data_IF_222982759076
#
_entry.id   IF_222982759076
#
_cell.length_a   1.000
_cell.length_b   1.000
_cell.length_c   1.000
_cell.angle_alpha   90.00
_cell.angle_beta   90.00
_cell.angle_gamma   90.00
#
_symmetry.space_group_name_H-M   'P 1'
#
loop_
_entity.id
_entity.type
_entity.pdbx_description
1 polymer ?
#
# COMPACT_ATOMS: atom_id res chain seq x y z
N UNK A 1 -5.47 2.63 2.54
CA UNK A 1 -5.92 3.85 3.87
C UNK A 1 -5.17 5.22 3.57
N UNK A 2 -6.10 6.39 3.87
CA UNK A 2 -6.09 7.39 3.20
C UNK A 2 -4.78 8.51 4.05
N UNK A 3 -4.43 9.55 4.21
CA UNK A 3 -3.05 10.33 4.59
C UNK A 3 -4.05 10.53 6.47
N UNK A 4 -3.43 11.27 7.28
CA UNK A 4 -3.66 11.41 8.56
C UNK A 4 -5.02 12.34 8.44
N UNK A 5 -5.37 13.02 7.76
CA UNK A 5 -6.53 13.64 7.72
C UNK A 5 -7.60 12.87 7.68
N UNK A 6 -7.76 12.22 7.04
CA UNK A 6 -8.86 11.42 6.38
C UNK A 6 -8.86 9.77 7.12
N UNK A 7 -8.11 9.47 8.04
CA UNK A 7 -7.56 7.61 8.18
C UNK A 7 -8.81 7.79 9.56
N UNK A 8 -8.74 8.90 10.47
CA UNK A 8 -9.26 9.05 11.68
C UNK A 8 -11.18 8.98 11.51
N UNK A 9 -11.60 8.58 12.60
CA UNK A 9 -12.86 9.51 12.83
C UNK A 9 -12.70 10.29 14.17
N UNK A 10 -13.63 10.76 14.62
CA UNK A 10 -13.55 12.04 15.45
C UNK A 10 -13.98 13.30 15.36
N UNK A 11 -14.13 14.18 16.15
CA UNK A 11 -14.15 15.54 16.06
C UNK A 11 -13.20 16.29 14.70
N UNK A 12 -12.04 16.12 14.71
CA UNK A 12 -11.25 16.40 14.01
C UNK A 12 -10.79 15.86 12.47
N UNK A 13 -11.87 14.72 12.03
CA UNK A 13 -11.59 14.32 11.02
C UNK A 13 -12.06 15.31 9.87
N UNK A 14 -11.05 15.57 9.16
CA UNK A 14 -11.35 16.37 7.63
C UNK A 14 -12.58 15.51 6.97
N UNK A 15 -13.09 14.93 6.52
CA UNK A 15 -13.88 14.59 5.90
C UNK A 15 -14.15 12.85 5.55
N UNK A 16 -14.99 12.21 5.19
CA UNK A 16 -15.38 11.04 4.39
C UNK A 16 -13.42 10.45 4.18
N UNK A 17 -13.24 9.09 4.38
CA UNK A 17 -12.04 8.09 3.61
C UNK A 17 -12.56 7.74 2.25
N UNK A 18 -13.91 8.19 2.16
CA UNK A 18 -14.70 7.20 0.94
C UNK A 18 -14.53 8.65 -0.14
N UNK A 19 -14.10 9.78 -0.19
CA UNK A 19 -13.93 10.87 -1.10
C UNK A 19 -12.16 10.47 -1.28
N UNK A 20 -11.52 10.24 -0.63
CA UNK A 20 -10.35 9.79 -1.19
C UNK A 20 -9.67 9.73 -2.93
N UNK A 21 -9.29 9.92 -3.72
CA UNK A 21 -8.93 9.61 -4.87
C UNK A 21 -8.79 7.89 -4.87
N UNK A 22 -7.86 7.71 -3.89
CA UNK A 22 -7.33 6.04 -3.68
C UNK A 22 -8.58 5.10 -3.62
N UNK A 23 -9.42 5.72 -2.60
CA UNK A 23 -10.95 4.91 -2.90
C UNK A 23 -11.52 4.91 -4.10
N UNK A 24 -11.75 5.71 -4.51
CA UNK A 24 -12.53 5.85 -5.81
C UNK A 24 -12.25 5.40 -7.12
N UNK A 25 -10.55 5.64 -7.22
CA UNK A 25 -10.10 4.86 -8.39
C UNK A 25 -10.03 3.21 -8.70
N UNK A 26 -10.49 2.39 -7.13
CA UNK A 26 -10.37 0.82 -7.51
C UNK A 26 -12.01 0.95 -7.36
N UNK A 27 -13.02 1.34 -7.12
CA UNK A 27 -14.69 1.58 -7.73
C UNK A 27 -14.98 1.88 -9.08
N UNK A 28 -14.28 2.40 -9.50
CA UNK A 28 -14.02 2.77 -11.39
C UNK A 28 -13.25 1.44 -12.06
N UNK A 29 -13.18 0.26 -11.31
CA UNK A 29 -12.53 -0.83 -12.06
C UNK A 29 -13.48 -1.34 -12.54
N UNK A 30 -13.05 -1.87 -14.18
CA UNK A 30 -13.84 -2.83 -14.65
C UNK A 30 -14.15 -4.21 -13.82
N UNK A 31 -12.98 -4.79 -13.08
CA UNK A 31 -13.13 -5.70 -12.20
C UNK A 31 -14.72 -5.94 -10.88
N UNK A 32 -15.00 -6.99 -10.93
CA UNK A 32 -15.82 -6.78 -9.68
C UNK A 32 -14.79 -6.90 -7.90
N UNK A 33 -14.59 -5.68 -7.21
CA UNK A 33 -14.25 -5.92 -5.97
C UNK A 33 -15.14 -5.24 -5.12
N UNK A 34 -14.64 -5.23 -3.89
CA UNK A 34 -14.99 -5.03 -3.07
C UNK A 34 -13.63 -3.74 -2.14
N UNK A 35 -14.55 -2.82 -2.31
CA UNK A 35 -13.30 -1.57 -1.73
C UNK A 35 -13.45 -1.31 -0.68
N UNK A 36 -12.63 -1.39 0.62
CA UNK A 36 -12.45 -0.81 1.89
C UNK A 36 -12.04 -0.24 2.03
N UNK A 37 -12.69 1.08 2.32
CA UNK A 37 -12.12 2.34 2.69
C UNK A 37 -12.26 2.15 4.25
N UNK A 38 -11.12 1.61 5.44
CA UNK A 38 -11.16 1.91 6.82
C UNK A 38 -10.75 3.37 7.33
N UNK A 39 -12.04 3.68 8.03
CA UNK A 39 -11.77 4.82 9.09
C UNK A 39 -11.54 4.43 10.43
N UNK A 40 -9.97 4.56 11.18
CA UNK A 40 -9.56 3.31 12.22
C UNK A 40 -9.44 4.53 13.36
N UNK A 41 -8.88 4.17 14.36
CA UNK A 41 -8.96 4.69 15.34
C UNK A 41 -7.50 6.17 15.76
N UNK A 42 -6.31 5.51 15.19
CA UNK A 42 -5.49 5.82 15.57
C UNK A 42 -4.36 5.36 14.54
N UNK A 43 -3.23 6.13 14.01
CA UNK A 43 -1.88 5.22 13.48
C UNK A 43 -1.24 4.41 14.12
N UNK A 44 -1.47 3.77 14.87
CA UNK A 44 -0.58 3.08 16.01
C UNK A 44 -1.20 1.82 15.51
N UNK A 45 -0.71 0.98 17.38
CA UNK A 45 -0.94 -0.46 17.04
C UNK A 45 -2.44 -0.79 17.23
N UNK A 46 -3.26 -0.09 17.76
CA UNK A 46 -4.63 -0.44 17.86
C UNK A 46 -4.64 -0.34 16.43
N UNK A 47 -4.70 0.40 15.48
CA UNK A 47 -5.40 0.82 13.86
C UNK A 47 -4.86 -0.56 13.26
N UNK A 48 -3.36 -0.74 13.40
CA UNK A 48 -2.87 -1.83 12.56
C UNK A 48 -3.50 -3.14 12.91
N UNK A 49 -3.93 -3.65 14.10
CA UNK A 49 -4.88 -4.48 14.48
C UNK A 49 -6.03 -4.56 14.04
N UNK A 50 -7.04 -3.00 14.42
CA UNK A 50 -7.89 -2.64 13.15
C UNK A 50 -8.19 -3.16 12.17
N UNK A 51 -7.03 -3.12 11.16
CA UNK A 51 -7.39 -3.43 9.61
C UNK A 51 -7.17 -4.36 9.27
N UNK A 52 -6.24 -5.40 10.41
CA UNK A 52 -6.28 -6.63 10.04
C UNK A 52 -7.18 -7.85 10.29
N UNK A 53 -8.03 -7.16 11.60
CA UNK A 53 -9.35 -7.40 11.43
C UNK A 53 -10.37 -7.24 10.73
N UNK A 54 -10.61 -6.46 10.31
CA UNK A 54 -11.28 -5.61 9.02
C UNK A 54 -11.37 -6.48 7.92
N UNK A 55 -10.11 -6.90 7.33
CA UNK A 55 -9.19 -7.69 6.36
C UNK A 55 -9.97 -9.29 6.53
N UNK A 56 -9.46 -9.54 7.62
CA UNK A 56 -10.57 -11.32 8.29
C UNK A 56 -11.64 -11.20 8.07
N UNK A 57 -12.27 -9.81 8.74
CA UNK A 57 -13.86 -9.62 8.69
C UNK A 57 -14.45 -10.23 6.72
N UNK A 58 -13.66 -9.22 6.09
CA UNK A 58 -14.47 -9.61 4.81
C UNK A 58 -14.05 -11.17 3.98
N UNK A 59 -13.13 -10.97 4.65
CA UNK A 59 -12.49 -12.52 3.99
C UNK A 59 -13.23 -13.79 4.70
N UNK A 60 -13.74 -13.87 5.75
CA UNK A 60 -14.77 -14.52 6.60
C UNK A 60 -16.24 -14.40 5.95
N UNK A 61 -16.78 -13.45 5.76
CA UNK A 61 -17.88 -12.87 5.71
C UNK A 61 -19.05 -12.85 4.05
N UNK A 62 -17.46 -12.67 3.31
CA UNK A 62 -18.10 -11.85 2.00
C UNK A 62 -17.62 -13.04 1.30
N UNK A 63 -17.94 -13.19 -0.28
CA UNK A 63 -17.42 -14.02 -1.52
C UNK A 63 -16.00 -13.29 -1.69
N UNK A 64 -14.82 -13.52 -1.01
CA UNK A 64 -13.34 -12.93 -1.83
C UNK A 64 -12.58 -13.62 -2.02
N UNK A 65 -12.13 -13.71 -3.10
CA UNK A 65 -11.03 -14.01 -3.19
C UNK A 65 -9.63 -14.32 -2.68
N UNK A 66 -9.68 -15.02 -1.91
CA UNK A 66 -8.24 -15.55 -0.72
C UNK A 66 -7.00 -15.18 -1.29
N UNK A 67 -6.81 -15.37 -2.99
CA UNK A 67 -5.66 -15.13 -3.41
C UNK A 67 -5.53 -13.82 -4.15
N UNK A 68 -6.55 -12.86 -3.89
CA UNK A 68 -6.72 -11.73 -4.79
C UNK A 68 -6.49 -10.67 -3.62
N UNK A 69 -6.29 -10.33 -2.53
CA UNK A 69 -6.81 -9.84 -1.38
C UNK A 69 -5.57 -8.48 -1.32
N UNK A 70 -5.83 -7.26 -1.98
CA UNK A 70 -4.89 -6.17 -1.66
C UNK A 70 -4.88 -5.22 -1.19
N UNK A 71 -3.81 -3.94 -0.76
CA UNK A 71 -3.97 -2.98 0.42
C UNK A 71 -2.88 -1.91 -0.30
N UNK A 72 -3.33 -0.76 -0.02
CA UNK A 72 -3.01 0.75 -0.25
C UNK A 72 -2.97 1.37 0.73
N UNK A 73 -1.95 2.48 1.18
CA UNK A 73 -1.31 2.95 2.01
C UNK A 73 -0.88 4.28 1.47
N UNK A 74 -1.68 5.47 1.97
CA UNK A 74 -0.40 6.25 1.45
C UNK A 74 -0.48 7.39 2.98
N UNK A 75 0.93 7.71 3.09
CA UNK A 75 1.12 8.45 4.40
C UNK A 75 1.25 7.63 5.36
N UNK A 76 0.26 8.71 6.63
CA UNK A 76 0.15 7.60 8.10
C UNK A 76 -0.36 6.44 7.55
N UNK A 77 -1.82 6.59 6.56
CA UNK A 77 -1.83 5.05 5.89
C UNK A 77 -0.76 3.86 5.72
N UNK A 78 -0.02 4.65 4.92
CA UNK A 78 1.35 3.84 4.77
C UNK A 78 1.83 3.40 6.16
N UNK A 79 1.98 3.77 7.16
CA UNK A 79 3.13 3.97 7.98
C UNK A 79 2.09 2.38 8.72
N UNK A 80 0.76 3.03 8.76
CA UNK A 80 -0.05 1.82 9.50
C UNK A 80 -0.12 0.38 8.74
N UNK A 81 -0.72 0.42 7.18
CA UNK A 81 -0.79 -0.46 6.43
C UNK A 81 0.79 -1.39 6.35
N UNK A 82 2.09 -0.59 6.41
CA UNK A 82 3.27 -1.43 6.06
C UNK A 82 3.57 -2.74 7.54
N UNK A 83 3.10 -2.10 8.72
CA UNK A 83 3.01 -2.77 9.63
C UNK A 83 1.69 -4.00 9.90
N UNK A 84 0.54 -3.52 9.27
CA UNK A 84 -0.50 -4.55 9.29
C UNK A 84 -0.13 -5.73 8.66
N UNK A 85 0.94 -5.48 7.12
CA UNK A 85 1.18 -6.70 5.93
C UNK A 85 2.44 -7.58 6.76
N UNK A 86 3.05 -6.78 7.43
CA UNK A 86 4.15 -7.26 7.87
C UNK A 86 3.85 -7.99 9.42
N UNK A 87 2.41 -7.67 9.80
CA UNK A 87 2.32 -9.04 11.04
C UNK A 87 1.45 -9.70 10.43
N UNK A 88 0.31 -9.99 9.27
CA UNK A 88 -0.19 -10.40 8.49
C UNK A 88 -0.06 -10.82 7.30
N UNK A 89 1.30 -11.21 6.25
CA UNK A 89 1.45 -11.28 5.39
C UNK A 89 1.08 -12.19 4.36
N UNK A 90 0.36 -13.25 5.22
CA UNK A 90 -0.81 -14.22 4.46
C UNK A 90 -1.77 -13.72 3.81
N UNK A 91 -2.23 -13.24 4.66
CA UNK A 91 -3.81 -11.91 4.14
C UNK A 91 -3.64 -11.62 2.76
N UNK A 92 -2.34 -10.71 2.32
CA UNK A 92 -2.27 -9.65 0.90
C UNK A 92 -1.51 -10.27 -0.12
N UNK A 93 -1.78 -10.53 -1.05
CA UNK A 93 -1.25 -10.50 -2.31
C UNK A 93 -0.32 -9.55 -2.61
N UNK A 94 -1.10 -8.22 -3.04
CA UNK A 94 -0.09 -7.01 -2.72
C UNK A 94 -0.45 -5.81 -2.04
N UNK A 95 0.61 -5.39 -2.28
CA UNK A 95 0.51 -3.69 -1.34
C UNK A 95 1.08 -2.77 -2.19
N UNK A 96 0.37 -1.44 -2.34
CA UNK A 96 0.52 0.06 -2.88
C UNK A 96 0.90 0.60 -1.64
N UNK A 97 2.20 1.24 -1.35
CA UNK A 97 2.77 1.90 -0.96
C UNK A 97 3.32 3.46 -1.31
N UNK A 98 2.49 4.04 -0.92
CA UNK A 98 2.82 5.83 -1.62
C UNK A 98 2.80 6.61 -0.30
N UNK A 99 4.36 7.82 -1.20
CA UNK A 99 4.37 8.62 -0.09
C UNK A 99 4.31 8.56 1.73
N UNK A 100 5.13 7.80 2.20
CA UNK A 100 5.26 7.08 3.42
C UNK A 100 6.95 6.37 4.03
N UNK A 101 6.86 6.07 4.92
CA UNK A 101 7.96 5.95 5.73
C UNK A 101 7.50 3.54 5.77
N UNK A 102 8.26 2.98 5.89
CA UNK A 102 8.04 1.70 6.55
C UNK A 102 8.23 1.33 7.64
N UNK A 103 7.11 1.20 8.06
CA UNK A 103 7.64 0.80 9.77
C UNK A 103 7.27 -0.70 10.02
N UNK A 104 7.26 -1.52 8.88
CA UNK A 104 6.87 -3.14 9.04
C UNK A 104 8.10 -3.77 8.74
N UNK A 105 8.24 -5.08 9.51
CA UNK A 105 9.42 -6.03 9.04
C UNK A 105 9.67 -6.42 7.64
N UNK A 106 10.39 -6.39 6.95
CA UNK A 106 10.27 -7.24 5.95
C UNK A 106 10.34 -8.18 5.35
N UNK A 107 11.21 -9.33 6.26
CA UNK A 107 10.81 -11.00 5.79
C UNK A 107 9.97 -11.15 5.95
N UNK A 108 8.91 -11.20 6.46
CA UNK A 108 7.41 -11.52 6.63
C UNK A 108 7.36 -11.98 5.25
N UNK A 109 7.67 -10.28 4.71
CA UNK A 109 6.64 -10.14 3.43
C UNK A 109 7.17 -10.63 2.35
N UNK A 110 8.78 -10.92 2.15
CA UNK A 110 9.45 -11.67 1.03
C UNK A 110 9.24 -12.98 1.81
N UNK A 111 8.79 -13.91 2.86
CA UNK A 111 8.70 -15.38 2.99
C UNK A 111 7.30 -15.69 2.49
N UNK A 112 6.30 -14.76 2.40
CA UNK A 112 4.79 -14.96 1.68
C UNK A 112 4.80 -14.15 0.53
N UNK A 113 5.50 -13.85 -0.10
CA UNK A 113 5.54 -13.49 -1.66
C UNK A 113 4.47 -12.36 -1.71
N UNK A 114 4.32 -11.15 -0.80
CA UNK A 114 3.49 -10.05 -0.99
C UNK A 114 4.25 -9.24 -2.13
N UNK A 115 3.74 -9.21 -3.29
CA UNK A 115 4.35 -8.05 -4.40
C UNK A 115 3.78 -6.26 -3.74
N UNK A 116 5.51 -5.69 -3.71
CA UNK A 116 5.36 -4.40 -3.32
C UNK A 116 5.37 -3.26 -4.62
N UNK A 117 4.49 -2.27 -4.40
CA UNK A 117 4.52 -0.99 -4.90
C UNK A 117 5.07 0.21 -4.28
N UNK A 118 5.97 0.71 -4.53
CA UNK A 118 7.03 1.93 -3.86
C UNK A 118 6.77 2.92 -4.23
N UNK A 119 6.13 4.06 -4.32
CA UNK A 119 6.09 5.19 -4.82
C UNK A 119 6.18 6.52 -3.67
N UNK A 120 7.20 7.03 -3.91
CA UNK A 120 7.77 8.45 -3.28
C UNK A 120 8.01 9.69 -4.16
N UNK A 121 7.53 10.43 -4.27
CA UNK A 121 8.64 11.91 -4.69
C UNK A 121 10.06 12.32 -4.28
N UNK A 122 10.66 12.34 -5.65
CA UNK A 122 12.47 12.58 -5.22
C UNK A 122 12.65 13.73 -3.79
N UNK A 123 11.38 14.73 -4.02
CA UNK A 123 11.64 15.62 -2.97
C UNK A 123 10.21 15.90 -2.05
N UNK A 124 9.88 14.73 -1.63
CA UNK A 124 8.81 14.27 -0.65
C UNK A 124 8.93 15.48 0.46
N UNK A 125 8.57 16.51 1.21
CA UNK A 125 8.72 17.22 2.19
C UNK A 125 8.42 16.68 3.33
N UNK A 126 8.32 15.87 3.46
CA UNK A 126 7.18 14.68 4.74
C UNK A 126 8.44 13.84 5.29
N UNK A 127 8.36 12.81 4.15
CA UNK A 127 9.37 11.57 4.65
C UNK A 127 10.88 11.98 3.86
N UNK A 128 10.76 12.80 2.77
CA UNK A 128 12.10 12.55 1.95
C UNK A 128 12.51 10.83 0.98
N UNK A 129 12.65 10.89 -0.16
CA UNK A 129 12.68 9.41 -0.71
C UNK A 129 13.74 8.56 -0.02
N UNK A 130 14.86 9.16 0.75
CA UNK A 130 15.58 8.10 1.42
C UNK A 130 14.99 6.72 2.21
N UNK A 131 13.61 7.20 3.16
CA UNK A 131 12.65 6.28 3.04
C UNK A 131 12.45 5.47 2.22
N UNK A 132 11.71 5.71 1.12
CA UNK A 132 11.50 4.54 -0.13
C UNK A 132 12.89 4.00 -0.70
N UNK A 133 13.55 4.34 0.08
CA UNK A 133 15.02 3.57 -0.77
C UNK A 133 14.92 2.69 -0.03
N UNK A 134 15.30 2.95 1.22
CA UNK A 134 15.58 2.19 2.09
C UNK A 134 14.51 0.78 2.59
N UNK A 135 13.42 1.13 2.45
CA UNK A 135 12.09 0.39 2.23
C UNK A 135 12.61 -0.80 1.08
N UNK A 136 12.80 -0.13 0.10
CA UNK A 136 12.91 -1.50 -1.15
C UNK A 136 13.90 -1.67 -1.01
N UNK A 137 15.63 -1.53 -0.51
CA UNK A 137 17.14 -2.31 -0.10
C UNK A 137 16.14 -3.05 0.56
N UNK A 138 15.63 -2.87 1.77
CA UNK A 138 15.35 -3.91 3.18
C UNK A 138 14.56 -4.99 1.98
N UNK A 139 13.55 -4.51 1.53
CA UNK A 139 12.64 -5.58 0.72
C UNK A 139 13.47 -6.81 0.12
N UNK A 140 14.21 -6.11 -1.36
CA UNK A 140 15.24 -6.73 -1.74
C UNK A 140 15.90 -7.63 -1.00
N UNK A 141 16.48 -7.43 -0.44
CA UNK A 141 17.47 -7.86 0.55
C UNK A 141 16.93 -8.87 1.13
N UNK A 142 15.26 -9.17 1.69
CA UNK A 142 15.09 -10.21 2.05
C UNK A 142 14.28 -11.19 1.55
N UNK A 143 14.02 -10.67 -0.36
CA UNK A 143 13.89 -11.39 -1.15
C UNK A 143 15.12 -12.15 -1.46
N UNK A 144 16.14 -11.82 -1.45
CA UNK A 144 17.41 -12.68 -2.02
C UNK A 144 17.68 -13.49 -1.01
N UNK A 145 17.77 -13.19 0.30
CA UNK A 145 17.73 -14.13 1.41
C UNK A 145 16.67 -15.38 1.38
N UNK A 146 15.51 -15.19 0.64
CA UNK A 146 14.65 -16.21 0.28
C UNK A 146 15.07 -17.10 -1.22
N UNK A 147 16.18 -16.57 -1.61
CA UNK A 147 16.62 -16.97 -2.68
C UNK A 147 16.30 -16.95 -4.30
N UNK A 148 15.38 -15.61 -4.25
CA UNK A 148 14.92 -15.13 -5.75
C UNK A 148 15.92 -14.60 -6.31
N UNK A 149 16.08 -14.59 -7.41
CA UNK A 149 17.24 -14.30 -8.76
C UNK A 149 16.41 -12.91 -8.69
N UNK A 150 17.21 -11.55 -8.98
CA UNK A 150 16.34 -10.09 -9.39
C UNK A 150 15.81 -10.22 -10.41
N UNK A 151 15.66 -10.75 -11.44
CA UNK A 151 14.27 -10.68 -11.92
C UNK A 151 13.03 -11.12 -11.65
N UNK A 152 12.67 -12.26 -10.70
CA UNK A 152 11.67 -12.71 -9.84
C UNK A 152 11.98 -11.75 -8.88
N UNK A 153 12.70 -11.27 -8.26
CA UNK A 153 12.29 -9.65 -7.42
C UNK A 153 11.82 -8.57 -8.41
N UNK A 154 12.16 -8.31 -9.41
CA UNK A 154 11.76 -7.31 -9.99
C UNK A 154 10.29 -7.28 -10.95
N UNK A 155 9.64 -8.78 -10.63
CA UNK A 155 8.38 -9.45 -10.89
C UNK A 155 7.53 -8.60 -9.63
N UNK A 156 8.01 -8.43 -8.05
CA UNK A 156 7.64 -8.49 -6.62
C UNK A 156 7.36 -7.07 -6.27
N UNK A 157 8.36 -6.71 -6.74
CA UNK A 157 9.18 -5.19 -5.83
C UNK A 157 9.68 -4.09 -7.33
N UNK A 158 8.37 -3.22 -7.18
CA UNK A 158 8.71 -1.43 -7.47
C UNK A 158 8.95 -0.38 -6.64
N UNK A 159 10.13 0.24 -7.24
CA UNK A 159 10.51 1.58 -6.50
C UNK A 159 10.22 2.60 -7.55
N UNK A 160 9.28 3.53 -7.18
CA UNK A 160 9.15 4.52 -8.44
C UNK A 160 9.24 6.17 -7.83
N UNK A 161 10.18 6.67 -8.00
CA UNK A 161 10.48 8.15 -7.26
C UNK A 161 10.52 8.96 -8.60
N UNK A 162 9.52 9.22 -9.22
CA UNK A 162 9.59 10.51 -9.78
C UNK A 162 10.02 12.50 -9.55
N UNK A 163 11.03 12.61 -10.63
CA UNK A 163 11.59 14.12 -10.50
C UNK A 163 10.30 14.95 -9.89
N UNK A 164 11.08 16.24 -9.89
CA UNK A 164 10.08 17.33 -9.18
C UNK A 164 9.47 17.91 -10.29
N UNK A 165 10.14 17.71 -11.81
CA UNK A 165 9.53 17.72 -13.48
C UNK A 165 8.13 17.25 -13.34
N UNK A 166 7.87 15.96 -13.30
CA UNK A 166 6.71 14.32 -12.91
C UNK A 166 5.85 15.15 -12.44
N UNK A 167 5.84 16.02 -11.49
CA UNK A 167 4.70 17.06 -10.62
C UNK A 167 4.47 18.36 -11.14
N UNK A 168 5.36 18.98 -11.44
CA UNK A 168 5.25 20.42 -12.08
C UNK A 168 4.43 20.05 -13.03
N UNK A 169 4.46 19.52 -14.14
CA UNK A 169 3.91 19.57 -15.38
C UNK A 169 2.48 19.14 -15.04
N UNK A 170 2.05 18.78 -13.45
CA UNK A 170 0.56 18.28 -13.89
C UNK A 170 -0.09 19.80 -12.40
N UNK A 171 0.99 20.56 -12.81
CA UNK A 171 0.60 21.78 -11.35
C UNK A 171 0.35 21.26 -9.85
N UNK A 172 1.42 19.96 -9.41
CA UNK A 172 1.25 19.80 -8.57
C UNK A 172 2.48 20.52 -7.79
N UNK A 173 2.87 21.22 -6.62
CA UNK A 173 3.94 21.95 -5.73
C UNK A 173 3.88 21.55 -4.75
N UNK A 174 3.33 20.59 -4.25
CA UNK A 174 3.17 20.05 -3.11
C UNK A 174 3.71 18.41 -3.22
N UNK A 175 4.76 17.74 -3.45
CA UNK A 175 5.11 16.31 -3.35
C UNK A 175 4.88 15.69 -2.34
N UNK A 176 4.25 15.79 -1.88
CA UNK A 176 3.93 14.94 -0.74
C UNK A 176 2.78 14.51 -0.69
N UNK A 177 1.75 15.64 -0.87
CA UNK A 177 0.21 15.46 -1.07
C UNK A 177 0.17 14.97 -2.97
N UNK A 178 1.44 15.56 -3.61
CA UNK A 178 1.26 14.98 -5.20
C UNK A 178 1.24 13.58 -5.01
N UNK A 179 1.64 13.03 -4.02
CA UNK A 179 2.22 11.22 -4.18
C UNK A 179 1.03 10.23 -4.41
N UNK A 180 -0.28 11.06 -3.72
CA UNK A 180 -1.67 10.78 -4.00
C UNK A 180 -2.00 10.32 -5.13
N UNK A 181 -1.14 10.89 -6.32
CA UNK A 181 -1.42 10.50 -7.88
C UNK A 181 -1.50 9.21 -8.24
N UNK A 182 -0.29 7.96 -7.50
CA UNK A 182 -0.43 6.68 -7.46
C UNK A 182 -1.70 6.25 -7.61
N UNK A 183 -2.40 6.33 -6.74
CA UNK A 183 -3.28 5.91 -6.39
C UNK A 183 -4.56 5.71 -6.89
N UNK A 184 -4.32 6.36 -8.36
CA UNK A 184 -5.23 6.89 -9.71
C UNK A 184 -4.67 6.48 -10.55
N UNK A 185 -3.55 5.72 -10.57
CA UNK A 185 -2.51 5.13 -11.98
C UNK A 185 -2.99 3.72 -12.18
N UNK A 186 -3.56 4.09 -13.41
CA UNK A 186 -4.38 2.77 -14.15
C UNK A 186 -3.24 1.42 -14.19
N UNK A 187 -2.15 2.09 -14.93
CA UNK A 187 -0.96 1.22 -14.81
C UNK A 187 -0.28 0.62 -13.41
N UNK A 188 -0.30 1.45 -12.35
CA UNK A 188 0.03 0.75 -11.05
C UNK A 188 -1.22 0.00 -10.72
N UNK A 189 -2.51 0.23 -10.39
CA UNK A 189 -3.82 -0.72 -10.18
C UNK A 189 -3.84 -2.03 -10.85
N UNK A 190 -3.59 -1.67 -12.45
CA UNK A 190 -3.30 -2.79 -13.11
C UNK A 190 -2.07 -3.73 -12.91
N UNK A 191 -1.00 -3.24 -12.28
CA UNK A 191 -0.28 -3.98 -11.65
C UNK A 191 -0.58 -4.57 -10.41
N UNK A 192 -1.10 -4.39 -9.89
CA UNK A 192 -1.76 -4.78 -8.16
C UNK A 192 -2.53 -6.09 -8.53
N UNK A 193 -3.14 -5.31 -9.45
CA UNK A 193 -4.47 -6.10 -10.09
C UNK A 193 -3.84 -7.34 -10.29
N UNK A 194 -2.89 -7.47 -11.30
CA UNK A 194 -2.19 -8.77 -11.69
C UNK A 194 -1.59 -9.68 -10.66
N UNK A 195 -1.83 -9.62 -9.37
CA UNK A 195 -0.75 -10.37 -8.35
C UNK A 195 -1.73 -10.95 -7.75
N UNK A 196 -1.50 -12.74 -7.22
CA UNK A 196 -2.19 -13.29 -6.55
C UNK A 196 -1.37 -14.09 -6.15
N UNK A 197 -1.48 -14.66 -4.96
CA UNK A 197 -0.94 -15.31 -4.00
C UNK A 197 -0.92 -16.73 -4.52
N UNK A 198 0.18 -17.52 -4.29
CA UNK A 198 -0.28 -19.28 -5.15
C UNK A 198 -0.92 -20.13 -3.74
N UNK A 199 -2.12 -20.82 -3.94
CA UNK A 199 -3.11 -21.39 -3.42
C UNK A 199 -1.77 -22.40 -2.84
N UNK A 200 -1.16 -22.83 -1.70
CA UNK A 200 -1.19 -23.80 -1.21
C UNK A 200 -2.21 -24.74 -1.21
N UNK A 201 -2.24 -26.10 -2.17
CA UNK A 201 -3.24 -27.40 -2.19
C UNK A 201 -2.91 -28.31 -1.31
N UNK A 202 -3.83 -27.52 -0.14
CA UNK A 202 -3.61 -28.58 0.83
C UNK A 202 -4.37 -29.78 0.58
#
# INVERSE_FOLDING_TARGET
MPGYGMMWFGEDSSGSNLEWNGFRAWTELPEDVIVVSAQLTDWHETSVRQAIELTEYFIENFSVDKSRVYAAGYSAGGETMSQAISMRPDLYAAYLHGASQWDGAYEPIAQNDVAVYIFMAENDEYYGSAKARSAYDGLQAAYREKGYTDKQIGELLILEIPNNEYFNSRDIYNYHSGGNIVFDDETVLNWILSKSKTQEIQ
#
